data_IF_464930355197
#
_entry.id   IF_464930355197
#
_cell.length_a   1.000
_cell.length_b   1.000
_cell.length_c   1.000
_cell.angle_alpha   90.00
_cell.angle_beta   90.00
_cell.angle_gamma   90.00
#
_symmetry.space_group_name_H-M   'P 1'
#
loop_
_entity.id
_entity.type
_entity.pdbx_description
1 polymer ?
#
# COMPACT_ATOMS: atom_id res chain seq x y z
N UNK A 1 16.80 -4.55 7.26
CA UNK A 1 15.88 -4.47 7.97
C UNK A 1 15.80 -3.36 8.75
N UNK A 2 14.52 -2.68 9.09
CA UNK A 2 14.50 -1.52 9.94
C UNK A 2 14.40 -1.82 11.39
N UNK A 3 14.68 -1.02 12.16
CA UNK A 3 14.32 -1.03 13.88
C UNK A 3 13.33 -1.09 14.33
N UNK A 4 12.49 -0.77 13.52
CA UNK A 4 11.11 -0.57 13.76
C UNK A 4 10.55 -1.63 13.48
N UNK A 5 10.69 -2.39 12.53
CA UNK A 5 9.94 -4.02 12.44
C UNK A 5 10.31 -5.10 13.12
N UNK A 6 11.34 -4.78 13.65
CA UNK A 6 12.16 -5.94 14.67
C UNK A 6 11.99 -5.49 15.97
N UNK A 7 11.18 -4.47 16.45
CA UNK A 7 11.04 -4.34 17.96
C UNK A 7 9.80 -4.67 18.46
N UNK A 8 9.81 -5.08 19.88
CA UNK A 8 9.03 -5.74 20.37
C UNK A 8 7.64 -5.41 20.52
N UNK A 9 7.86 -4.58 20.81
CA UNK A 9 6.51 -3.45 20.38
C UNK A 9 5.50 -3.66 19.03
N UNK A 10 6.09 -3.85 17.98
CA UNK A 10 6.13 -4.10 16.80
C UNK A 10 5.50 -5.54 16.88
N UNK A 11 6.64 -6.83 16.97
CA UNK A 11 6.24 -8.26 16.89
C UNK A 11 5.26 -8.74 17.86
N UNK A 12 5.14 -8.10 19.18
CA UNK A 12 4.23 -8.68 20.05
C UNK A 12 2.39 -8.13 19.50
N UNK A 13 2.34 -7.45 18.93
CA UNK A 13 1.24 -6.93 18.17
C UNK A 13 0.80 -8.12 17.03
N UNK A 14 1.75 -8.53 16.21
CA UNK A 14 1.44 -9.45 14.95
C UNK A 14 1.35 -10.76 15.59
N UNK A 15 1.93 -11.27 16.66
CA UNK A 15 1.65 -12.65 17.63
C UNK A 15 0.52 -12.86 18.11
N UNK A 16 0.39 -11.38 18.34
CA UNK A 16 -1.27 -11.49 19.49
C UNK A 16 -2.41 -11.62 18.53
N UNK A 17 -2.17 -11.37 16.98
CA UNK A 17 -2.89 -11.10 15.80
C UNK A 17 -2.82 -12.63 15.45
N UNK A 18 -2.40 -13.21 15.86
CA UNK A 18 -1.69 -15.01 14.77
C UNK A 18 -1.16 -14.53 13.63
N UNK A 19 -0.42 -13.62 13.08
CA UNK A 19 0.26 -12.92 11.94
C UNK A 19 1.72 -13.76 11.90
N UNK A 20 1.72 -14.37 10.93
CA UNK A 20 2.98 -14.96 10.59
C UNK A 20 4.08 -14.19 10.15
N UNK A 21 5.01 -13.79 11.15
CA UNK A 21 6.28 -12.51 10.83
C UNK A 21 7.13 -13.61 9.60
N UNK A 22 7.24 -12.85 9.07
CA UNK A 22 8.42 -13.11 7.99
C UNK A 22 9.33 -12.07 7.60
N UNK A 23 10.33 -12.13 7.81
CA UNK A 23 11.52 -11.25 7.55
C UNK A 23 12.71 -11.75 6.67
N UNK A 24 12.87 -11.36 5.51
CA UNK A 24 14.06 -11.31 4.37
C UNK A 24 15.48 -11.33 5.29
N UNK A 25 16.34 -12.41 4.69
CA UNK A 25 17.76 -11.91 5.05
C UNK A 25 17.99 -10.77 3.93
N UNK A 26 18.80 -10.14 4.71
CA UNK A 26 19.76 -8.88 3.97
C UNK A 26 20.33 -9.36 2.24
N UNK A 27 19.70 -8.69 1.57
CA UNK A 27 19.90 -8.42 0.06
C UNK A 27 18.68 -9.17 -0.40
N UNK A 28 17.58 -9.76 -0.08
CA UNK A 28 16.52 -10.09 -1.02
C UNK A 28 15.04 -9.67 -1.26
N UNK A 29 15.44 -8.38 -2.10
CA UNK A 29 14.84 -7.07 -2.48
C UNK A 29 14.16 -7.51 -3.43
N UNK A 30 13.82 -8.70 -3.79
CA UNK A 30 12.48 -9.72 -4.72
C UNK A 30 11.17 -9.05 -3.68
N UNK A 31 11.28 -9.20 -2.37
CA UNK A 31 9.97 -9.47 -1.16
C UNK A 31 9.40 -7.57 -1.71
N UNK A 32 10.46 -6.44 -1.70
CA UNK A 32 10.21 -5.45 -1.70
C UNK A 32 9.78 -4.82 -3.23
N UNK A 33 9.64 -5.22 -4.48
CA UNK A 33 10.00 -5.09 -5.52
C UNK A 33 8.13 -4.17 -5.49
N UNK A 34 7.18 -4.84 -5.27
CA UNK A 34 5.53 -4.68 -5.30
C UNK A 34 5.64 -3.03 -4.61
N UNK A 35 6.12 -3.27 -3.72
CA UNK A 35 6.26 -2.08 -2.79
C UNK A 35 6.85 -0.75 -3.35
N UNK A 36 8.04 -1.10 -3.65
CA UNK A 36 8.50 0.09 -4.39
C UNK A 36 8.39 0.20 -5.36
N UNK A 37 7.53 -0.49 -6.45
CA UNK A 37 6.73 -0.01 -7.79
C UNK A 37 5.46 0.83 -6.84
N UNK A 38 4.67 0.39 -6.27
CA UNK A 38 3.81 1.26 -5.81
C UNK A 38 4.20 2.43 -5.13
N UNK A 39 5.56 2.85 -4.43
CA UNK A 39 5.99 3.76 -4.24
C UNK A 39 6.24 4.55 -5.05
N UNK A 40 7.04 4.42 -6.34
CA UNK A 40 7.37 4.93 -7.41
C UNK A 40 6.26 5.86 -7.87
N UNK A 41 4.83 4.88 -8.10
CA UNK A 41 3.78 5.30 -8.79
C UNK A 41 3.31 6.41 -7.61
N UNK A 42 3.08 6.28 -6.52
CA UNK A 42 2.93 7.24 -5.95
C UNK A 42 3.60 9.04 -5.95
N UNK A 43 4.63 8.29 -5.85
CA UNK A 43 5.71 9.74 -5.82
C UNK A 43 5.61 10.46 -7.15
N UNK A 44 5.33 9.77 -8.31
CA UNK A 44 5.48 10.62 -9.67
C UNK A 44 4.16 10.95 -10.00
N UNK A 45 3.33 10.37 -9.68
CA UNK A 45 1.81 10.63 -10.25
C UNK A 45 0.91 11.38 -8.99
N UNK A 46 0.87 11.42 -8.02
CA UNK A 46 0.84 12.06 -7.21
C UNK A 46 1.58 13.38 -6.21
N UNK A 47 2.91 12.98 -5.74
CA UNK A 47 3.59 13.63 -4.57
C UNK A 47 4.39 14.70 -5.25
N UNK A 48 4.62 14.56 -6.36
CA UNK A 48 5.70 15.15 -6.98
C UNK A 48 4.99 16.64 -7.60
N UNK A 49 3.92 15.96 -8.11
CA UNK A 49 2.74 16.99 -9.19
C UNK A 49 2.03 18.41 -8.39
N UNK A 50 1.94 17.99 -7.48
CA UNK A 50 1.55 18.75 -6.32
C UNK A 50 2.16 19.63 -5.10
N UNK A 51 1.58 20.90 -4.87
CA UNK A 51 2.37 21.24 -3.57
C UNK A 51 0.96 21.05 -2.41
N UNK A 52 1.29 20.64 -1.42
CA UNK A 52 0.66 20.47 -0.54
C UNK A 52 0.62 21.72 0.74
N UNK A 53 -0.55 22.31 1.29
CA UNK A 53 -0.47 23.04 2.32
C UNK A 53 0.12 22.46 3.78
N UNK A 54 -0.27 21.08 4.05
CA UNK A 54 -0.06 20.60 4.98
C UNK A 54 -0.54 19.16 5.07
N UNK A 55 -0.07 18.39 6.30
CA UNK A 55 0.23 17.22 6.37
C UNK A 55 -1.13 16.51 6.22
N UNK A 56 -2.31 16.87 6.45
CA UNK A 56 -3.76 16.74 6.33
C UNK A 56 -4.41 16.76 5.26
N UNK A 57 -3.72 17.99 3.85
CA UNK A 57 -3.80 17.96 2.73
C UNK A 57 -3.27 16.90 2.05
N UNK A 58 -2.01 16.90 2.41
CA UNK A 58 -1.08 15.38 1.86
C UNK A 58 -2.00 13.79 2.10
N UNK A 59 -2.38 13.77 3.13
CA UNK A 59 -3.33 12.71 3.40
C UNK A 59 -4.17 12.16 2.55
N UNK A 60 -5.41 13.43 2.67
CA UNK A 60 -6.48 13.55 1.77
C UNK A 60 -6.05 12.92 0.46
N UNK A 61 -4.94 14.13 -0.14
CA UNK A 61 -4.55 13.64 -2.09
C UNK A 61 -4.50 12.26 -1.96
N UNK A 62 -3.80 11.50 -1.03
CA UNK A 62 -2.63 10.48 -0.85
C UNK A 62 -4.43 9.31 -1.08
N UNK A 63 -5.44 9.82 -0.05
CA UNK A 63 -6.78 8.71 -0.13
C UNK A 63 -7.31 8.84 -1.62
N UNK A 64 -7.26 9.97 -2.05
CA UNK A 64 -7.81 9.85 -3.41
C UNK A 64 -7.39 9.28 -3.86
N UNK A 65 -5.98 9.48 -4.20
CA UNK A 65 -4.73 8.61 -5.55
C UNK A 65 -5.25 7.28 -5.18
N UNK A 66 -5.18 6.77 -3.48
CA UNK A 66 -5.18 5.03 -3.52
C UNK A 66 -6.54 4.89 -3.87
N UNK A 67 -7.72 5.33 -3.82
CA UNK A 67 -9.17 5.31 -3.77
C UNK A 67 -9.02 4.97 -5.98
N UNK A 68 -8.60 5.99 -6.50
CA UNK A 68 -8.27 5.53 -7.69
C UNK A 68 -7.52 4.23 -8.31
N UNK A 69 -6.21 4.56 -7.83
CA UNK A 69 -5.61 3.36 -8.34
C UNK A 69 -5.69 1.81 -8.03
N UNK A 70 -6.59 1.75 -6.95
CA UNK A 70 -7.37 0.55 -6.66
C UNK A 70 -8.61 0.14 -7.41
N UNK A 71 -9.69 1.33 -7.49
CA UNK A 71 -10.74 1.42 -8.55
C UNK A 71 -10.90 1.66 -9.53
N UNK A 72 -10.53 2.48 -10.31
CA UNK A 72 -10.47 3.18 -11.35
C UNK A 72 -9.21 2.65 -12.09
N UNK A 73 -8.05 2.64 -11.62
CA UNK A 73 -6.74 2.36 -13.06
C UNK A 73 -6.92 0.69 -13.07
N UNK A 74 -6.89 0.53 -14.41
CA UNK A 74 -6.81 -0.61 -14.90
C UNK A 74 -5.06 -1.04 -14.94
N UNK A 75 -4.95 -2.15 -14.93
CA UNK A 75 -3.79 -2.86 -14.39
C UNK A 75 -3.22 -4.38 -15.69
N UNK A 76 -2.11 -3.58 -16.55
CA UNK A 76 -1.65 -4.68 -17.32
C UNK A 76 -1.55 -6.36 -16.55
N UNK A 77 -1.26 -5.95 -15.27
CA UNK A 77 -0.18 -7.18 -14.78
C UNK A 77 -1.84 -7.59 -14.59
N UNK A 78 -2.89 -7.72 -14.13
CA UNK A 78 -4.24 -7.91 -14.05
C UNK A 78 -5.26 -7.92 -15.19
N UNK A 79 -4.35 -8.06 -16.40
CA UNK A 79 -5.36 -8.45 -17.13
C UNK A 79 -6.19 -6.87 -17.82
N UNK A 80 -5.64 -6.31 -17.30
CA UNK A 80 -6.74 -4.26 -17.19
C UNK A 80 -7.95 -4.22 -15.93
N UNK A 81 -7.73 -5.58 -15.30
CA UNK A 81 -8.83 -5.16 -14.22
C UNK A 81 -8.09 -4.02 -13.12
N UNK A 82 -9.05 -4.14 -12.48
CA UNK A 82 -8.44 -2.65 -11.48
C UNK A 82 -8.12 -3.98 -9.51
N UNK A 83 -7.06 -3.32 -8.67
CA UNK A 83 -7.27 -4.38 -7.36
C UNK A 83 -8.74 -4.61 -6.77
N UNK A 84 -9.23 -4.08 -7.18
CA UNK A 84 -10.60 -3.97 -5.97
C UNK A 84 -11.90 -5.14 -7.05
N UNK A 85 -11.65 -5.18 -8.19
CA UNK A 85 -12.27 -6.23 -9.00
C UNK A 85 -12.03 -7.20 -8.71
N UNK A 86 -10.42 -7.35 -8.44
CA UNK A 86 -9.79 -8.94 -8.35
C UNK A 86 -10.11 -9.26 -6.64
N UNK A 87 -9.63 -8.55 -6.33
CA UNK A 87 -9.90 -9.36 -4.40
C UNK A 87 -10.81 -8.77 -4.02
N UNK A 88 -11.67 -8.21 -4.22
CA UNK A 88 -13.06 -8.12 -3.75
C UNK A 88 -14.56 -8.14 -4.89
N UNK A 89 -14.56 -9.52 -5.56
CA UNK A 89 -15.25 -9.78 -6.29
C UNK A 89 -16.61 -9.65 -5.65
N UNK A 90 -17.10 -9.13 -4.52
CA UNK A 90 -18.45 -8.83 -3.79
C UNK A 90 -18.00 -7.48 -3.49
N UNK A 91 -19.20 -6.64 -3.69
CA UNK A 91 -19.26 -5.12 -3.22
C UNK A 91 -18.58 -5.12 -1.95
N UNK A 92 -17.35 -4.53 -1.31
CA UNK A 92 -17.26 -3.65 0.02
C UNK A 92 -18.67 -3.10 0.03
N UNK A 93 -19.49 -3.44 1.34
CA UNK A 93 -20.58 -2.90 2.00
C UNK A 93 -20.37 -1.64 2.49
N UNK A 94 -19.97 -0.78 1.58
CA UNK A 94 -19.98 0.49 2.31
C UNK A 94 -20.61 0.67 3.76
N UNK A 95 -20.13 0.39 5.23
CA UNK A 95 -20.76 1.13 6.16
C UNK A 95 -21.30 2.50 6.02
N UNK A 96 -22.48 2.86 6.56
CA UNK A 96 -23.09 3.93 6.06
C UNK A 96 -22.60 4.74 7.70
#
# INVERSE_FOLDING_TARGET
>A
QGCQFTSQAFTDVLETHGVTISMDGKGCYRDNIFVERLWRSVKYECVYLKAFKDGAHLKQELGRYFTWYNRDRPHQGLDDATPDELYFPQPLNKAA
#
